data_IF_361046941748
#
_entry.id   IF_361046941748
#
_cell.length_a   1.000
_cell.length_b   1.000
_cell.length_c   1.000
_cell.angle_alpha   90.00
_cell.angle_beta   90.00
_cell.angle_gamma   90.00
#
_symmetry.space_group_name_H-M   'P 1'
#
loop_
_entity.id
_entity.type
_entity.pdbx_description
1 polymer ?
#
# COMPACT_ATOMS: atom_id res chain seq x y z
N UNK A 1 5.59 7.81 -8.83
CA UNK A 1 6.60 8.24 -8.70
C UNK A 1 7.84 7.26 -8.12
N UNK A 2 8.96 7.39 -7.84
CA UNK A 2 9.62 6.52 -8.04
C UNK A 2 9.85 6.10 -6.40
N UNK A 3 9.31 4.87 -5.71
CA UNK A 3 9.44 4.68 -4.63
C UNK A 3 11.00 4.65 -4.14
N UNK A 4 10.66 5.49 -2.73
CA UNK A 4 12.36 5.92 -1.58
C UNK A 4 12.15 6.08 -0.36
N UNK A 5 13.00 5.56 -0.11
CA UNK A 5 13.06 5.50 1.27
C UNK A 5 13.30 7.25 2.53
N UNK A 6 13.02 8.16 1.55
CA UNK A 6 13.17 9.45 2.27
C UNK A 6 12.36 10.28 1.90
N UNK A 7 11.62 10.48 3.40
CA UNK A 7 10.33 11.52 3.37
C UNK A 7 10.86 12.94 2.69
N UNK A 8 9.73 13.23 1.73
CA UNK A 8 10.08 14.81 1.17
C UNK A 8 8.89 15.18 1.17
N UNK A 9 8.41 16.52 2.59
CA UNK A 9 7.52 17.03 2.68
C UNK A 9 6.85 17.50 1.37
N UNK A 10 5.92 17.24 0.58
CA UNK A 10 5.09 17.87 -0.62
C UNK A 10 3.71 18.20 -0.06
N UNK A 11 3.63 19.08 0.12
CA UNK A 11 1.73 19.38 0.05
C UNK A 11 1.34 20.13 -1.82
N UNK A 12 0.17 19.74 -1.73
CA UNK A 12 -0.16 20.48 -3.26
C UNK A 12 -1.30 20.96 -3.34
N UNK A 13 -1.20 22.36 -3.63
CA UNK A 13 -2.21 22.50 -4.60
C UNK A 13 -3.42 22.20 -5.42
N UNK A 14 -2.83 21.78 -6.06
CA UNK A 14 -3.34 21.15 -7.35
C UNK A 14 -3.56 19.70 -7.65
N UNK A 15 -4.51 19.12 -7.60
CA UNK A 15 -4.51 17.12 -7.98
C UNK A 15 -3.31 17.29 -8.88
N UNK A 16 -2.66 16.06 -8.75
CA UNK A 16 -1.59 15.07 -9.46
C UNK A 16 -2.36 14.81 -10.44
N UNK A 17 -2.18 15.22 -11.83
CA UNK A 17 -2.82 14.62 -12.88
C UNK A 17 -2.20 13.26 -13.43
N UNK A 18 -2.22 12.04 -12.72
CA UNK A 18 -1.92 10.45 -13.56
C UNK A 18 -2.40 10.18 -14.50
N UNK A 19 -1.85 10.12 -15.44
CA UNK A 19 -2.10 9.79 -16.90
C UNK A 19 -2.05 8.67 -16.88
N UNK A 20 -2.95 7.43 -17.61
CA UNK A 20 -2.46 5.97 -17.86
C UNK A 20 -3.13 6.08 -19.43
N UNK A 21 -2.13 5.66 -20.15
CA UNK A 21 -2.10 5.98 -21.79
C UNK A 21 -2.45 4.34 -21.73
N UNK A 22 -2.76 3.15 -21.40
CA UNK A 22 -2.91 1.86 -22.09
C UNK A 22 -4.18 1.54 -21.63
N UNK A 23 -5.33 2.64 -22.68
CA UNK A 23 -6.26 2.12 -22.91
C UNK A 23 -7.48 2.03 -22.11
N UNK A 24 -7.63 2.45 -20.14
CA UNK A 24 -8.49 2.26 -19.73
C UNK A 24 -9.46 3.12 -19.35
N UNK A 25 -10.91 2.33 -19.07
CA UNK A 25 -12.10 3.39 -19.10
C UNK A 25 -12.32 3.37 -17.70
N UNK A 26 -12.93 4.97 -17.96
CA UNK A 26 -12.94 5.33 -16.28
C UNK A 26 -14.46 4.22 -15.70
N UNK A 27 -15.11 3.84 -16.15
CA UNK A 27 -16.18 2.61 -16.14
C UNK A 27 -15.56 1.64 -14.96
N UNK A 28 -14.47 1.32 -15.33
CA UNK A 28 -13.35 -0.10 -14.77
C UNK A 28 -12.22 0.95 -13.74
N UNK A 29 -12.56 1.95 -13.59
CA UNK A 29 -11.68 2.12 -12.19
C UNK A 29 -12.40 1.69 -11.05
N UNK A 30 -11.87 0.79 -10.16
CA UNK A 30 -11.86 0.62 -9.08
C UNK A 30 -11.21 1.52 -8.36
N UNK A 31 -11.70 1.27 -6.28
CA UNK A 31 -11.87 2.37 -5.22
C UNK A 31 -9.89 2.06 -4.98
N UNK A 32 -9.40 1.08 -5.59
CA UNK A 32 -7.88 1.15 -5.19
C UNK A 32 -7.43 0.81 -6.97
N UNK A 33 -6.07 1.69 -7.60
CA UNK A 33 -5.49 1.28 -8.28
C UNK A 33 -3.98 0.82 -8.19
N UNK A 34 -3.40 0.21 -8.62
CA UNK A 34 -2.26 0.18 -8.29
C UNK A 34 -0.95 -0.11 -9.62
N UNK A 35 -0.32 0.92 -9.84
CA UNK A 35 0.88 1.29 -10.78
C UNK A 35 2.24 1.58 -10.24
N UNK A 36 2.22 1.10 -9.24
CA UNK A 36 3.87 0.75 -8.10
C UNK A 36 3.41 1.84 -7.09
N UNK A 37 2.44 3.19 -7.12
CA UNK A 37 2.23 3.94 -5.74
C UNK A 37 0.95 3.35 -6.04
N UNK A 38 -0.33 3.60 -4.93
CA UNK A 38 -1.74 3.17 -4.67
C UNK A 38 -2.29 4.55 -5.33
N UNK A 39 -3.10 4.70 -6.26
CA UNK A 39 -4.37 5.67 -6.61
C UNK A 39 -5.53 5.19 -6.14
N UNK A 40 -6.38 5.83 -5.16
CA UNK A 40 -7.25 5.46 -4.70
C UNK A 40 -8.53 6.25 -4.42
N UNK A 41 -9.43 5.73 -4.17
CA UNK A 41 -10.82 6.93 -3.92
C UNK A 41 -10.74 7.65 -2.66
N UNK A 42 -11.06 8.71 -2.72
CA UNK A 42 -11.15 9.59 -1.64
C UNK A 42 -11.63 9.22 -0.53
N UNK A 43 -12.71 8.44 -0.51
CA UNK A 43 -13.05 8.13 0.65
C UNK A 43 -12.37 6.79 1.38
N UNK A 44 -11.59 5.82 0.84
CA UNK A 44 -10.60 5.13 0.89
C UNK A 44 -9.79 5.90 1.52
N UNK A 45 -8.77 6.79 1.45
CA UNK A 45 -7.99 8.00 1.90
C UNK A 45 -8.43 8.87 3.08
N UNK A 46 -9.67 9.12 3.45
CA UNK A 46 -10.07 9.43 4.15
C UNK A 46 -9.69 8.85 5.58
N UNK A 47 -10.41 7.61 5.38
CA UNK A 47 -10.89 6.42 6.05
C UNK A 47 -8.89 6.22 7.07
N UNK A 48 -8.34 5.90 5.68
CA UNK A 48 -6.61 5.27 6.47
C UNK A 48 -5.90 6.93 6.89
N UNK A 49 -6.74 8.26 6.60
CA UNK A 49 -6.14 9.54 7.33
C UNK A 49 -6.68 9.51 8.35
N UNK A 50 -8.04 8.92 8.72
CA UNK A 50 -8.23 8.85 10.45
C UNK A 50 -7.59 8.12 11.31
N UNK A 51 -6.47 6.92 11.19
CA UNK A 51 -6.02 6.35 12.18
C UNK A 51 -4.35 6.97 12.10
N UNK A 52 -4.32 8.46 11.72
CA UNK A 52 -2.53 9.10 11.70
C UNK A 52 -1.77 8.02 11.16
N UNK A 53 -1.52 7.35 10.14
CA UNK A 53 -0.36 6.27 9.83
C UNK A 53 1.07 7.23 9.50
N UNK A 54 1.67 6.77 10.21
CA UNK A 54 3.38 6.80 10.39
C UNK A 54 3.34 6.52 9.02
N UNK A 55 4.84 7.31 8.12
CA UNK A 55 4.63 7.14 7.16
C UNK A 55 4.42 7.02 6.04
N UNK A 56 3.41 7.85 5.77
CA UNK A 56 2.13 7.68 4.20
C UNK A 56 2.04 9.32 4.07
N UNK A 57 1.86 9.78 2.89
CA UNK A 57 2.13 10.82 2.15
C UNK A 57 0.89 10.79 1.14
N UNK A 58 0.12 11.69 1.50
CA UNK A 58 -1.49 11.33 0.97
C UNK A 58 -1.27 12.49 -0.27
N UNK A 59 -1.41 12.41 -1.49
CA UNK A 59 -1.63 13.37 -2.74
C UNK A 59 -2.88 13.28 -3.11
N UNK A 60 -3.36 14.88 -3.30
CA UNK A 60 -4.93 14.77 -4.17
C UNK A 60 -4.60 14.57 -5.66
N UNK A 61 -5.21 13.68 -6.26
CA UNK A 61 -5.28 13.18 -7.67
C UNK A 61 -6.39 13.38 -8.30
N UNK A 62 -5.87 12.93 -9.97
CA UNK A 62 -7.15 12.99 -10.74
C UNK A 62 -6.24 11.83 -11.41
N UNK A 63 -7.28 11.11 -12.13
CA UNK A 63 -6.84 9.86 -13.03
C UNK A 63 -7.51 10.21 -14.06
N UNK A 64 -6.36 10.72 -15.22
CA UNK A 64 -6.73 10.90 -16.57
C UNK A 64 -6.49 9.37 -17.14
N UNK A 65 -7.55 9.29 -18.50
CA UNK A 65 -7.41 7.95 -19.33
C UNK A 65 -8.08 8.84 -20.57
N UNK A 66 -8.43 7.92 -21.34
CA UNK A 66 -8.56 7.98 -22.75
C UNK A 66 -10.05 8.68 -22.77
N UNK A 67 -10.95 8.13 -21.79
CA UNK A 67 -12.23 8.20 -22.23
C UNK A 67 -12.96 9.38 -21.15
N UNK A 68 -12.52 9.82 -20.80
CA UNK A 68 -12.30 11.07 -19.64
C UNK A 68 -11.47 11.38 -18.82
N UNK A 69 -11.53 11.82 -17.30
CA UNK A 69 -11.16 11.85 -16.42
C UNK A 69 -12.00 11.34 -14.58
N UNK A 70 -11.18 10.80 -13.87
CA UNK A 70 -11.37 10.27 -12.60
C UNK A 70 -11.04 11.43 -11.42
N UNK A 71 -11.84 11.83 -10.83
CA UNK A 71 -11.43 12.89 -10.01
C UNK A 71 -11.71 12.47 -8.38
N UNK A 72 -11.25 13.22 -7.26
CA UNK A 72 -11.24 12.95 -6.01
C UNK A 72 -10.87 11.70 -5.41
N UNK A 73 -9.25 11.59 -6.36
CA UNK A 73 -8.66 10.72 -5.90
C UNK A 73 -7.39 11.22 -4.78
N UNK A 74 -6.70 10.40 -4.51
CA UNK A 74 -5.79 10.51 -3.86
C UNK A 74 -4.27 9.52 -4.06
N UNK A 75 -3.27 9.61 -4.78
CA UNK A 75 -2.06 8.80 -4.76
C UNK A 75 -1.66 9.04 -2.86
N UNK A 76 -1.07 7.06 -2.52
CA UNK A 76 -0.47 7.22 -1.47
C UNK A 76 0.13 6.73 -1.61
N UNK A 77 1.42 7.61 -1.05
CA UNK A 77 2.91 7.15 -0.80
C UNK A 77 3.35 6.26 0.70
N UNK A 78 3.26 4.67 0.34
CA UNK A 78 3.44 4.06 1.77
C UNK A 78 5.21 4.39 2.36
N UNK A 79 5.53 4.87 2.39
CA UNK A 79 7.08 5.03 2.84
C UNK A 79 7.79 4.80 4.25
N UNK A 80 6.21 3.68 4.81
CA UNK A 80 6.55 3.18 6.18
C UNK A 80 7.24 1.44 6.13
N UNK A 81 8.43 1.50 5.78
CA UNK A 81 9.19 0.35 5.85
C UNK A 81 9.39 -0.06 6.98
N UNK A 82 8.76 -1.59 7.57
CA UNK A 82 8.99 -2.09 8.98
C UNK A 82 10.02 -3.35 8.76
N UNK A 83 10.43 -3.70 9.56
CA UNK A 83 11.42 -4.91 10.02
C UNK A 83 10.81 -6.15 10.54
N UNK A 84 9.69 -6.69 10.24
CA UNK A 84 9.12 -7.48 10.68
C UNK A 84 8.86 -9.02 9.54
N UNK A 85 9.96 -9.12 9.00
CA UNK A 85 10.29 -10.69 7.97
C UNK A 85 10.48 -11.56 9.37
N UNK A 86 10.20 -12.57 9.20
CA UNK A 86 10.50 -14.04 10.09
C UNK A 86 11.58 -14.44 8.93
N UNK A 87 12.79 -14.26 8.89
CA UNK A 87 13.76 -14.98 9.00
C UNK A 87 14.03 -16.73 8.77
N UNK A 88 13.74 -16.83 9.44
CA UNK A 88 13.34 -18.91 9.79
C UNK A 88 12.56 -18.94 8.68
N UNK A 89 11.25 -18.77 8.94
CA UNK A 89 10.34 -19.03 7.83
C UNK A 89 10.37 -19.07 6.39
N UNK A 90 10.71 -17.42 6.15
CA UNK A 90 10.97 -17.11 4.86
C UNK A 90 11.80 -18.07 4.13
N UNK A 91 11.66 -17.62 2.53
CA UNK A 91 12.58 -18.16 1.44
C UNK A 91 13.91 -17.03 1.82
N UNK A 92 14.39 -16.59 1.32
CA UNK A 92 15.87 -15.55 1.62
C UNK A 92 16.90 -16.16 0.79
N UNK A 93 17.41 -14.91 -0.28
CA UNK A 93 18.72 -15.42 -0.78
C UNK A 93 19.38 -13.69 -0.62
N UNK A 94 20.52 -13.94 -0.49
CA UNK A 94 21.30 -12.91 -0.72
C UNK A 94 21.82 -13.04 -2.14
N UNK A 95 21.71 -11.97 -2.63
CA UNK A 95 23.06 -11.54 -3.92
C UNK A 95 24.06 -11.38 -4.15
N UNK A 96 24.42 -12.78 -4.85
CA UNK A 96 25.82 -12.70 -4.78
C UNK A 96 26.91 -11.64 -5.51
N UNK A 97 26.00 -10.73 -6.18
CA UNK A 97 26.06 -9.41 -7.10
C UNK A 97 26.24 -8.49 -6.28
N UNK A 98 25.26 -7.68 -5.77
CA UNK A 98 24.49 -6.90 -5.02
C UNK A 98 24.81 -6.61 -3.50
N UNK A 99 24.56 -7.73 -2.70
CA UNK A 99 24.61 -8.26 -2.03
C UNK A 99 23.34 -7.41 -1.23
N UNK A 100 22.58 -7.34 -1.63
CA UNK A 100 20.82 -7.43 -1.16
C UNK A 100 20.38 -8.46 -1.32
N UNK A 101 19.55 -8.47 0.18
CA UNK A 101 18.40 -9.35 0.18
C UNK A 101 16.78 -9.53 -0.63
N UNK A 102 17.30 -10.11 -1.27
CA UNK A 102 15.51 -11.19 -2.29
C UNK A 102 15.14 -12.22 -1.17
N UNK A 103 13.94 -11.46 -1.13
CA UNK A 103 12.63 -12.59 -0.50
C UNK A 103 12.03 -13.65 -1.42
N UNK A 104 12.08 -14.69 -1.52
CA UNK A 104 11.10 -15.28 -2.55
C UNK A 104 10.18 -15.77 -1.90
N UNK A 105 9.97 -16.34 -0.79
CA UNK A 105 9.12 -16.45 0.33
C UNK A 105 8.54 -15.58 1.51
N UNK A 106 7.80 -14.72 1.75
CA UNK A 106 7.34 -14.00 3.33
C UNK A 106 6.57 -14.47 3.85
N UNK A 107 7.34 -14.59 4.88
CA UNK A 107 6.41 -14.83 6.36
C UNK A 107 6.47 -13.51 7.41
N UNK A 108 5.42 -13.84 7.69
CA UNK A 108 5.70 -11.91 9.06
C UNK A 108 5.85 -12.69 10.17
N UNK A 109 6.85 -11.96 11.44
CA UNK A 109 7.10 -12.32 12.33
C UNK A 109 6.29 -11.57 12.84
N UNK A 110 5.64 -12.15 14.07
CA UNK A 110 4.01 -11.75 14.83
C UNK A 110 5.03 -11.30 15.90
N UNK A 111 5.73 -11.70 16.83
CA UNK A 111 6.76 -10.85 17.77
C UNK A 111 7.33 -9.87 17.04
N UNK A 112 7.81 -9.79 15.95
CA UNK A 112 8.41 -8.36 15.62
C UNK A 112 7.62 -7.20 15.37
N UNK A 113 6.14 -7.75 14.72
CA UNK A 113 4.89 -6.79 14.67
C UNK A 113 4.03 -6.32 15.87
N UNK A 114 4.15 -7.28 17.10
CA UNK A 114 3.50 -6.70 18.07
C UNK A 114 4.84 -5.79 19.17
N UNK A 115 5.76 -5.58 18.81
CA UNK A 115 6.36 -4.50 19.54
C UNK A 115 6.36 -3.22 19.04
N UNK A 116 5.89 -3.37 17.39
CA UNK A 116 5.60 -2.03 17.07
C UNK A 116 4.21 -1.47 17.57
N UNK A 117 3.82 -0.14 17.54
CA UNK A 117 2.91 0.82 17.46
C UNK A 117 1.48 0.47 16.71
N UNK A 118 0.52 0.53 17.27
CA UNK A 118 -0.85 0.59 15.85
C UNK A 118 -0.27 1.42 14.79
N UNK A 119 -0.05 2.82 15.53
CA UNK A 119 0.25 4.04 14.02
C UNK A 119 1.12 3.48 13.66
N UNK A 120 2.27 2.71 13.56
CA UNK A 120 2.85 2.58 12.83
C UNK A 120 2.80 1.04 12.17
N UNK A 121 2.11 0.35 12.38
CA UNK A 121 1.61 -0.58 11.84
C UNK A 121 0.39 -1.07 10.74
N UNK A 122 -0.41 0.33 10.48
CA UNK A 122 -1.45 0.77 9.97
C UNK A 122 -1.56 0.40 8.41
N UNK A 123 -0.31 0.99 8.25
CA UNK A 123 -0.35 0.72 6.22
C UNK A 123 1.33 0.70 6.35
N UNK A 124 2.13 -0.38 5.70
CA UNK A 124 3.13 -0.67 5.94
C UNK A 124 3.61 -1.50 5.14
N UNK A 125 5.18 -1.43 4.42
CA UNK A 125 6.02 -2.24 3.78
C UNK A 125 6.79 -2.95 4.54
N UNK A 126 7.39 -4.05 4.05
CA UNK A 126 8.31 -5.33 4.67
C UNK A 126 9.39 -4.75 4.30
N UNK A 127 10.73 -4.76 4.91
CA UNK A 127 12.04 -4.45 4.49
C UNK A 127 12.65 -6.18 4.13
N UNK A 128 13.13 -5.60 2.77
CA UNK A 128 13.53 -6.70 2.35
C UNK A 128 12.21 -7.14 0.78
N UNK A 129 11.07 -6.91 1.27
CA UNK A 129 9.84 -7.56 0.18
C UNK A 129 9.75 -5.92 0.40
N UNK A 130 9.56 -4.90 -0.19
CA UNK A 130 9.26 -3.35 -0.60
C UNK A 130 8.20 -3.56 -1.24
N UNK A 131 7.66 -4.50 -2.41
CA UNK A 131 6.84 -4.46 -3.23
C UNK A 131 5.21 -4.85 -2.52
N UNK A 132 5.50 -5.36 -1.47
CA UNK A 132 4.41 -5.52 -0.82
C UNK A 132 3.84 -4.37 0.36
N UNK A 133 2.40 -4.43 0.15
CA UNK A 133 1.39 -3.30 0.93
C UNK A 133 0.66 -4.53 1.69
N UNK A 134 0.78 -4.10 3.08
CA UNK A 134 -0.34 -4.46 4.17
C UNK A 134 -0.44 -3.33 5.15
N UNK A 135 -1.86 -3.97 5.40
CA UNK A 135 -3.17 -3.23 6.22
C UNK A 135 -3.06 -3.41 7.50
N UNK A 136 -3.34 -2.79 8.57
CA UNK A 136 -3.83 -3.50 9.88
C UNK A 136 -5.10 -4.01 9.70
N UNK A 137 -5.57 -4.86 10.78
CA UNK A 137 -6.77 -5.73 10.92
C UNK A 137 -8.19 -4.77 11.20
N UNK A 138 -7.65 -3.53 11.45
CA UNK A 138 -8.82 -2.24 12.51
C UNK A 138 -9.15 -1.71 10.93
N UNK A 139 -8.43 -1.44 10.44
CA UNK A 139 -8.77 -0.80 8.99
C UNK A 139 -9.31 -1.63 8.11
N UNK A 140 -9.11 -2.92 7.80
CA UNK A 140 -9.83 -3.81 7.33
C UNK A 140 -11.33 -3.96 7.92
N UNK A 141 -11.51 -3.94 9.29
CA UNK A 141 -12.88 -4.05 9.83
C UNK A 141 -13.51 -2.77 9.37
N UNK A 142 -13.22 -2.01 9.45
CA UNK A 142 -13.69 -0.34 9.19
C UNK A 142 -14.38 -0.74 7.81
N UNK A 143 -13.41 -1.12 6.88
CA UNK A 143 -14.18 -0.91 5.34
C UNK A 143 -14.95 -2.51 5.13
N UNK A 144 -14.72 -3.24 5.85
CA UNK A 144 -15.56 -4.43 6.05
C UNK A 144 -17.19 -4.61 5.82
N UNK A 145 -17.22 -3.29 6.67
CA UNK A 145 -19.09 -3.02 6.92
C UNK A 145 -19.53 -1.62 6.05
N UNK A 146 -18.59 -1.85 4.52
CA UNK A 146 -18.95 -0.77 4.00
C UNK A 146 -19.49 -1.20 2.69
N UNK A 147 -20.32 -1.23 2.07
CA UNK A 147 -21.01 -1.45 1.09
C UNK A 147 -20.29 -1.09 -0.32
N UNK A 148 -20.02 0.30 0.24
CA UNK A 148 -18.77 0.98 -1.10
C UNK A 148 -17.79 0.45 -1.01
N UNK A 149 -17.13 -0.71 -0.21
CA UNK A 149 -16.07 -1.70 -0.91
C UNK A 149 -16.29 -2.77 -0.81
N UNK A 150 -17.51 -3.02 -1.54
CA UNK A 150 -17.47 -4.50 -1.64
C UNK A 150 -17.66 -5.31 -2.96
N UNK A 151 -16.92 -4.22 -3.74
CA UNK A 151 -16.28 -4.45 -4.90
C UNK A 151 -14.72 -4.61 -4.81
N UNK A 152 -13.99 -4.64 -3.81
CA UNK A 152 -12.88 -4.96 -2.83
C UNK A 152 -12.39 -6.40 -3.06
N UNK A 153 -11.54 -7.03 -3.32
CA UNK A 153 -10.83 -8.20 -3.42
C UNK A 153 -10.29 -8.40 -1.78
N UNK A 154 -10.61 -8.56 -0.54
CA UNK A 154 -10.63 -8.43 1.07
C UNK A 154 -10.24 -9.70 1.64
N UNK A 155 -9.09 -10.12 1.98
CA UNK A 155 -8.67 -11.03 2.79
C UNK A 155 -7.78 -10.39 4.43
N UNK A 156 -8.01 -10.95 5.00
CA UNK A 156 -7.56 -10.78 6.56
C UNK A 156 -6.37 -12.16 6.18
N UNK A 157 -4.92 -11.78 6.49
CA UNK A 157 -3.89 -12.72 6.59
C UNK A 157 -3.39 -13.60 7.85
N UNK A 158 -3.24 -14.36 8.13
CA UNK A 158 -2.55 -14.62 9.20
C UNK A 158 -1.02 -14.72 9.30
N UNK A 159 0.01 -14.09 10.48
CA UNK A 159 1.49 -14.03 10.11
C UNK A 159 1.80 -15.12 10.11
N UNK A 160 1.00 -16.46 10.23
CA UNK A 160 1.22 -17.80 9.87
C UNK A 160 1.15 -18.40 8.15
N UNK A 161 0.46 -17.95 7.84
CA UNK A 161 0.26 -17.78 6.41
C UNK A 161 1.35 -17.30 5.75
N UNK A 162 1.82 -17.82 4.62
CA UNK A 162 2.17 -17.62 3.20
C UNK A 162 1.74 -16.16 2.76
N UNK A 163 2.40 -14.67 2.83
CA UNK A 163 2.12 -13.38 2.31
C UNK A 163 1.74 -13.70 0.80
N UNK A 164 0.54 -13.01 0.04
CA UNK A 164 0.19 -13.03 -0.81
C UNK A 164 1.52 -12.94 -1.91
N UNK A 165 1.77 -13.26 -2.77
CA UNK A 165 2.96 -12.64 -4.14
C UNK A 165 1.85 -11.79 -4.80
N UNK A 166 2.73 -10.85 -5.18
CA UNK A 166 2.19 -9.77 -5.76
C UNK A 166 2.21 -10.16 -7.55
#
# INVERSE_FOLDING_TARGET
>A
MYSTNHYHPTSSINPVVWADSEGGSIKNVGLIVDCGDLSVSRLFAEILMSFDPFGIEYYPSQLKLEDGEVQNRYILAINNIIDVLDEERSDIEISPRSGELIVHELFISEEKLKQIPLSNRVAFRVKGAETAMFFCEELFDVIDFMAEFDSLRKAKISTDDLAPKF
#
